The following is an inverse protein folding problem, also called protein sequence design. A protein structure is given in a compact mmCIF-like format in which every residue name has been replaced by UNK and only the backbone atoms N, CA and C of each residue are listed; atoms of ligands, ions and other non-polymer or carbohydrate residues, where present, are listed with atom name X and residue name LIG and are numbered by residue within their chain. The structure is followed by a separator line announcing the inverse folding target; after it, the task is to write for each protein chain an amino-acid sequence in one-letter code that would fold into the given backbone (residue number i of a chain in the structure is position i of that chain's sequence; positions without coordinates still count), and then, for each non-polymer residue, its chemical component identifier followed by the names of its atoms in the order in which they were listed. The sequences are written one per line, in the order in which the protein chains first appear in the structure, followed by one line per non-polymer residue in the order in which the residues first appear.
data_IF_955100277147
#
_entry.id   IF_955100277147
#
_cell.length_a   1.000
_cell.length_b   1.000
_cell.length_c   1.000
_cell.angle_alpha   90.00
_cell.angle_beta   90.00
_cell.angle_gamma   90.00
#
_symmetry.space_group_name_H-M   'P 1'
#
loop_
_entity.id
_entity.type
_entity.pdbx_description
1 polymer ?
#
# COMPACT_ATOMS: atom_id res chain seq x y z
N UNK A 1 25.79 9.12 0.51
CA UNK A 1 25.34 9.02 -0.96
C UNK A 1 23.70 9.30 -0.04
N UNK A 2 23.24 10.47 -0.97
CA UNK A 2 21.65 10.38 -0.80
C UNK A 2 20.79 9.73 -1.73
N UNK A 3 19.98 9.18 -1.19
CA UNK A 3 19.11 8.74 -1.93
C UNK A 3 17.46 9.07 -1.62
N UNK A 4 16.87 8.84 -2.64
CA UNK A 4 15.34 9.46 -3.44
C UNK A 4 14.55 8.09 -3.31
N UNK A 5 13.50 8.15 -2.50
CA UNK A 5 12.71 7.00 -1.98
C UNK A 5 11.63 7.54 -2.85
N UNK A 6 10.81 6.62 -3.86
CA UNK A 6 9.92 7.40 -4.51
C UNK A 6 8.43 6.54 -4.41
N UNK A 7 8.37 5.68 -3.30
CA UNK A 7 7.33 4.94 -3.36
C UNK A 7 6.36 5.70 -2.05
N UNK A 8 5.21 4.97 -1.50
CA UNK A 8 4.41 5.25 -0.56
C UNK A 8 5.41 5.33 0.64
N UNK A 9 5.06 6.24 1.47
CA UNK A 9 5.09 6.30 3.24
C UNK A 9 5.89 5.00 3.79
N UNK A 10 5.11 3.85 3.76
CA UNK A 10 5.13 2.57 4.21
C UNK A 10 6.44 1.97 3.98
N UNK A 11 6.51 1.62 2.47
CA UNK A 11 7.15 1.19 1.87
C UNK A 11 9.07 1.94 1.95
N UNK A 12 8.75 3.13 1.75
CA UNK A 12 9.98 4.28 2.13
C UNK A 12 10.28 3.90 3.40
N UNK A 13 9.59 3.70 4.24
CA UNK A 13 10.08 3.55 5.72
C UNK A 13 10.87 2.31 6.31
N UNK A 14 10.26 1.58 5.18
CA UNK A 14 11.27 0.08 5.41
C UNK A 14 12.65 0.17 4.45
N UNK A 15 12.61 0.92 3.24
CA UNK A 15 13.70 0.97 2.51
C UNK A 15 14.65 2.04 3.54
N UNK A 16 14.28 3.05 4.21
CA UNK A 16 15.22 4.00 5.12
C UNK A 16 15.94 3.33 6.10
N UNK A 17 15.17 2.07 6.73
CA UNK A 17 16.18 1.49 7.61
C UNK A 17 17.26 0.82 7.24
N UNK A 18 17.17 0.29 5.74
CA UNK A 18 18.32 -0.34 5.23
C UNK A 18 19.28 0.71 5.09
N UNK A 19 18.66 2.27 4.06
CA UNK A 19 19.78 3.07 3.27
C UNK A 19 20.95 3.73 4.58
N UNK A 20 19.77 3.98 5.94
CA UNK A 20 20.31 4.75 7.28
C UNK A 20 21.74 3.28 7.84
N UNK A 21 21.58 2.49 7.55
CA UNK A 21 22.50 1.01 8.21
C UNK A 21 24.15 1.58 7.74
N UNK A 22 23.70 1.80 6.08
CA UNK A 22 25.16 2.02 5.42
C UNK A 22 25.66 3.70 5.38
N UNK A 23 24.66 4.35 6.54
CA UNK A 23 25.15 5.49 6.32
C UNK A 23 24.85 6.40 5.29
N UNK A 24 23.69 6.07 4.55
CA UNK A 24 22.98 7.15 3.64
C UNK A 24 22.01 7.80 3.91
N UNK A 25 22.02 9.29 3.20
CA UNK A 25 21.16 10.05 3.73
C UNK A 25 19.62 9.81 3.05
N UNK A 26 19.00 9.67 3.91
CA UNK A 26 17.32 9.51 2.86
C UNK A 26 16.71 10.67 2.16
N UNK A 27 15.93 10.52 1.29
CA UNK A 27 15.33 12.02 0.74
C UNK A 27 14.21 11.15 0.53
N UNK A 28 13.14 10.99 1.59
CA UNK A 28 11.76 10.45 1.31
C UNK A 28 10.88 11.12 0.58
N UNK A 29 10.69 11.04 -0.59
CA UNK A 29 9.74 11.91 -1.52
C UNK A 29 9.36 10.67 -2.40
N UNK A 30 8.12 10.43 -1.75
CA UNK A 30 6.85 10.40 -2.26
C UNK A 30 5.85 10.94 -3.72
N UNK A 31 6.08 10.04 -4.66
CA UNK A 31 5.73 10.83 -5.87
C UNK A 31 4.20 10.98 -6.17
N UNK A 32 3.65 9.67 -5.16
CA UNK A 32 2.16 9.27 -5.14
C UNK A 32 1.98 9.21 -3.29
N UNK A 33 0.57 9.90 -3.55
CA UNK A 33 0.25 9.63 -1.76
C UNK A 33 -1.46 9.01 -1.98
N UNK A 34 -2.03 8.17 -0.74
CA UNK A 34 -3.01 7.65 -0.88
C UNK A 34 -4.07 9.11 0.11
N UNK A 35 -5.02 9.22 -1.20
CA UNK A 35 -5.79 10.83 -0.56
C UNK A 35 -6.92 10.18 -0.44
N UNK A 36 -7.49 10.78 0.55
CA UNK A 36 -9.07 10.66 1.68
C UNK A 36 -9.90 10.98 -0.03
N UNK A 37 -11.00 10.25 -0.11
CA UNK A 37 -12.16 11.08 -0.51
C UNK A 37 -12.86 11.78 0.61
N UNK A 38 -12.82 12.93 -0.44
CA UNK A 38 -13.92 14.28 0.72
C UNK A 38 -14.97 13.85 1.09
N UNK A 39 -15.16 13.66 2.27
CA UNK A 39 -16.51 13.43 2.92
C UNK A 39 -16.39 11.74 3.19
N UNK A 40 -15.52 10.87 2.93
CA UNK A 40 -15.75 9.65 3.05
C UNK A 40 -15.44 9.33 4.47
N UNK A 41 -14.66 9.82 5.68
CA UNK A 41 -14.71 9.72 6.75
C UNK A 41 -15.85 9.71 7.69
N UNK A 42 -16.83 10.34 7.26
CA UNK A 42 -18.23 10.81 7.68
C UNK A 42 -19.02 9.62 7.53
N UNK A 43 -18.88 8.95 6.06
CA UNK A 43 -19.75 7.34 5.81
C UNK A 43 -19.06 6.37 6.65
N UNK A 44 -18.17 6.58 7.21
CA UNK A 44 -17.52 5.12 8.22
C UNK A 44 -18.41 5.40 9.47
N UNK A 45 -19.54 5.17 9.49
CA UNK A 45 -20.10 4.71 10.91
C UNK A 45 -19.98 3.73 11.70
N UNK A 46 -20.70 3.70 13.12
CA UNK A 46 -20.63 2.69 13.54
C UNK A 46 -20.88 1.01 13.24
N UNK A 47 -19.90 -0.08 13.23
CA UNK A 47 -20.27 -1.42 12.53
C UNK A 47 -20.00 -2.56 13.56
N UNK A 48 -20.50 -3.33 13.31
CA UNK A 48 -20.32 -4.42 13.99
C UNK A 48 -19.00 -5.26 13.97
N UNK A 49 -19.11 -5.02 12.29
CA UNK A 49 -17.90 -5.47 11.30
C UNK A 49 -17.40 -4.58 10.34
N UNK A 50 -15.77 -4.78 10.57
CA UNK A 50 -15.02 -4.25 9.30
C UNK A 50 -13.90 -4.93 8.43
N UNK A 51 -14.28 -4.57 7.41
CA UNK A 51 -13.25 -5.74 6.70
C UNK A 51 -12.55 -4.79 6.01
N UNK A 52 -11.11 -5.40 5.98
CA UNK A 52 -9.78 -4.96 5.36
C UNK A 52 -9.13 -6.10 4.43
N UNK A 53 -8.85 -5.34 3.45
CA UNK A 53 -8.39 -6.54 1.87
C UNK A 53 -7.12 -5.23 1.80
N UNK A 54 -6.44 -4.40 2.63
CA UNK A 54 -5.70 -3.79 2.05
C UNK A 54 -4.83 -3.27 3.54
N UNK A 55 -3.13 -3.42 3.92
CA UNK A 55 -3.03 -2.79 4.97
C UNK A 55 -3.23 -1.16 5.31
N UNK A 56 -3.03 -0.59 3.87
CA UNK A 56 -3.88 0.88 3.34
C UNK A 56 -4.34 1.18 3.82
N UNK A 57 -5.36 0.29 3.28
CA UNK A 57 -7.09 0.51 4.17
C UNK A 57 -7.28 0.26 5.63
N UNK A 58 -6.38 -0.49 6.38
CA UNK A 58 -6.50 -0.60 7.49
C UNK A 58 -5.61 0.96 8.63
N UNK A 59 -4.53 1.04 8.13
CA UNK A 59 -3.62 2.23 8.61
C UNK A 59 -4.70 3.65 8.68
N UNK A 60 -5.08 3.53 7.30
CA UNK A 60 -5.59 4.84 6.85
C UNK A 60 -6.99 5.39 7.84
N UNK A 61 -7.54 4.16 7.94
CA UNK A 61 -9.19 3.83 8.69
C UNK A 61 -8.42 4.55 10.01
N UNK A 62 -7.49 3.51 10.86
CA UNK A 62 -7.14 3.73 12.28
C UNK A 62 -6.67 5.17 12.52
N UNK A 63 -6.04 5.87 11.82
CA UNK A 63 -5.65 7.21 11.83
C UNK A 63 -6.24 7.86 11.97
N UNK A 64 -7.69 8.04 10.69
CA UNK A 64 -8.71 9.26 11.42
C UNK A 64 -9.75 8.74 12.61
N UNK A 65 -9.69 7.25 12.77
CA UNK A 65 -10.92 6.91 13.97
C UNK A 65 -10.33 6.18 15.20
N UNK A 66 -9.05 6.11 15.32
CA UNK A 66 -8.40 6.22 16.62
C UNK A 66 -8.57 7.06 17.76
N UNK A 67 -9.04 6.71 18.84
CA UNK A 67 -9.47 5.36 19.79
C UNK A 67 -10.82 5.31 19.56
N UNK A 68 -11.57 6.17 18.61
CA UNK A 68 -13.19 5.75 18.76
C UNK A 68 -13.30 4.19 18.54
N UNK A 69 -14.10 3.66 19.31
CA UNK A 69 -14.14 2.28 18.96
C UNK A 69 -15.79 1.88 17.90
N UNK A 70 -14.91 2.34 17.03
CA UNK A 70 -16.01 2.31 15.45
C UNK A 70 -16.43 1.02 14.95
N UNK A 71 -15.85 -0.09 15.25
CA UNK A 71 -16.12 -1.38 15.14
C UNK A 71 -15.92 -2.12 15.96
N UNK A 72 -16.91 -3.63 16.32
CA UNK A 72 -16.77 -4.51 17.39
C UNK A 72 -15.27 -5.41 17.33
N UNK A 73 -15.46 -5.91 15.59
CA UNK A 73 -14.97 -6.52 14.92
C UNK A 73 -14.14 -6.42 13.79
N UNK A 74 -12.97 -7.14 13.35
CA UNK A 74 -12.63 -6.74 11.94
C UNK A 74 -11.88 -8.26 11.62
N UNK A 75 -11.94 -8.20 10.34
CA UNK A 75 -11.98 -9.28 9.46
C UNK A 75 -10.48 -8.91 8.47
N UNK A 76 -9.64 -9.26 8.21
CA UNK A 76 -8.46 -9.01 7.15
C UNK A 76 -8.21 -10.09 6.31
N UNK A 77 -7.71 -9.47 4.91
CA UNK A 77 -7.23 -10.51 3.77
C UNK A 77 -5.98 -11.43 4.21
N UNK A 78 -5.01 -10.92 4.98
CA UNK A 78 -3.89 -11.40 5.68
C UNK A 78 -2.96 -10.84 6.60
N UNK A 79 -1.61 -11.44 6.65
CA UNK A 79 -1.18 -10.93 7.83
C UNK A 79 -0.64 -9.56 7.79
N UNK A 80 -0.34 -9.11 6.72
CA UNK A 80 0.19 -7.32 6.83
C UNK A 80 -0.68 -6.72 6.95
N UNK A 81 -1.94 -6.79 6.67
CA UNK A 81 -3.38 -6.46 7.22
C UNK A 81 -3.95 -6.25 8.55
N UNK A 82 -3.46 -7.11 9.05
CA UNK A 82 -3.73 -7.59 10.81
C UNK A 82 -2.87 -6.79 11.18
N UNK A 83 -1.64 -6.95 10.72
CA UNK A 83 -0.16 -6.42 11.57
C UNK A 83 -0.90 -4.82 11.67
N UNK A 84 -1.17 -4.42 10.25
CA UNK A 84 -1.63 -2.72 10.43
C UNK A 84 -2.97 -2.21 11.52
N UNK A 85 -3.34 -3.22 11.68
CA UNK A 85 -4.55 -2.84 12.90
C UNK A 85 -3.64 -2.97 14.14
N UNK A 86 -2.96 -4.07 14.35
CA UNK A 86 -2.54 -4.84 15.91
C UNK A 86 -1.38 -3.74 16.62
N UNK A 87 -0.26 -3.59 15.52
CA UNK A 87 0.64 -3.38 15.65
C UNK A 87 1.09 -1.97 16.51
N UNK A 88 0.52 -1.11 15.22
CA UNK A 88 0.06 0.61 15.06
C UNK A 88 -0.54 0.90 16.17
N UNK A 89 -1.64 0.25 16.40
CA UNK A 89 -2.76 0.93 17.44
C UNK A 89 -3.24 -0.20 18.63
N UNK A 90 -2.86 -1.74 18.39
CA UNK A 90 -3.53 -2.35 19.48
C UNK A 90 -4.66 -2.84 19.13
N UNK A 91 -5.29 -3.11 18.00
CA UNK A 91 -7.03 -3.59 17.61
C UNK A 91 -6.77 -4.70 17.29
N UNK A 92 -6.99 -5.81 17.81
CA UNK A 92 -6.82 -7.14 17.33
C UNK A 92 -7.80 -7.42 15.97
N UNK A 93 -7.35 -8.04 15.42
CA UNK A 93 -7.99 -9.14 14.17
C UNK A 93 -8.75 -10.03 14.45
N UNK A 94 -10.06 -10.34 13.81
CA UNK A 94 -10.98 -11.32 14.65
C UNK A 94 -10.90 -12.09 13.68
N UNK A 95 -10.93 -12.38 12.57
CA UNK A 95 -10.72 -13.18 11.37
C UNK A 95 -9.57 -12.72 10.18
N UNK A 96 -9.39 -14.04 10.22
CA UNK A 96 -7.75 -14.30 8.95
C UNK A 96 -8.11 -15.54 8.33
N UNK A 97 -8.10 -15.36 7.23
CA UNK A 97 -7.46 -16.56 6.16
C UNK A 97 -6.49 -17.41 6.64
N UNK A 98 -6.17 -18.74 6.73
CA UNK A 98 -4.52 -19.40 7.26
C UNK A 98 -3.93 -19.23 5.77
N UNK A 99 -4.68 -19.53 4.64
CA UNK A 99 -3.97 -19.37 3.26
C UNK A 99 -3.91 -18.98 2.58
N UNK A 100 -3.64 -18.13 1.14
CA UNK A 100 -3.72 -17.69 -0.49
C UNK A 100 -4.20 -16.23 -0.58
N UNK A 101 -4.37 -15.55 1.32
CA UNK A 101 -4.24 -14.13 1.18
C UNK A 101 -5.15 -13.39 -0.15
N UNK A 102 -6.43 -13.83 -0.27
CA UNK A 102 -6.96 -13.09 -1.24
C UNK A 102 -8.32 -12.66 -1.00
N UNK A 103 -9.24 -11.71 -1.56
CA UNK A 103 -10.26 -11.54 -1.55
C UNK A 103 -11.56 -12.70 -1.92
N UNK A 104 -10.63 -13.85 -2.19
CA UNK A 104 -11.67 -15.12 -2.50
C UNK A 104 -11.90 -15.73 -1.35
N UNK A 105 -10.17 -15.89 -0.96
CA UNK A 105 -9.82 -16.56 0.84
C UNK A 105 -10.56 -16.04 2.01
N UNK A 106 -10.79 -14.71 1.71
CA UNK A 106 -11.15 -14.12 2.71
C UNK A 106 -12.93 -14.33 2.76
N UNK A 107 -13.56 -14.10 1.16
CA UNK A 107 -14.99 -14.18 1.24
C UNK A 107 -15.30 -15.83 1.69
N UNK A 108 -14.58 -16.97 1.21
CA UNK A 108 -15.08 -18.28 1.86
C UNK A 108 -14.98 -18.52 3.54
N UNK A 109 -13.96 -17.78 4.32
CA UNK A 109 -13.77 -18.16 5.33
C UNK A 109 -15.09 -17.03 5.83
N UNK A 110 -15.23 -15.96 5.44
CA UNK A 110 -16.75 -15.40 5.90
C UNK A 110 -17.62 -16.19 6.05
N UNK A 111 -18.32 -16.58 4.56
CA UNK A 111 -19.15 -17.53 4.80
C UNK A 111 -18.91 -18.80 5.33
N UNK A 112 -17.83 -19.78 5.54
CA UNK A 112 -17.49 -20.47 6.54
C UNK A 112 -18.10 -20.39 7.72
N UNK A 113 -18.20 -18.89 8.20
CA UNK A 113 -18.39 -18.34 9.62
C UNK A 113 -19.74 -17.96 9.52
N UNK A 114 -20.78 -17.59 8.52
CA UNK A 114 -22.11 -16.49 8.06
C UNK A 114 -23.01 -16.22 9.44
N UNK A 115 -23.03 -17.35 10.25
CA UNK A 115 -23.51 -17.28 11.07
C UNK A 115 -23.02 -15.70 12.36
N UNK A 116 -22.05 -15.31 12.32
CA UNK A 116 -21.56 -14.06 12.45
C UNK A 116 -21.56 -13.21 12.12
N UNK A 117 -21.80 -13.02 10.79
CA UNK A 117 -22.29 -11.94 10.10
C UNK A 117 -23.36 -11.73 9.25
N UNK A 118 -24.38 -12.39 9.43
CA UNK A 118 -26.17 -12.37 9.59
C UNK A 118 -26.40 -11.38 10.62
N UNK A 119 -27.49 -10.70 10.19
CA UNK A 119 -27.97 -9.33 10.10
C UNK A 119 -26.80 -8.64 11.25
N UNK A 120 -25.82 -8.28 10.83
CA UNK A 120 -24.74 -7.35 11.03
C UNK A 120 -24.61 -6.16 10.28
N UNK A 121 -24.23 -5.17 10.97
CA UNK A 121 -23.70 -4.06 9.84
C UNK A 121 -22.29 -4.30 9.71
N UNK A 122 -22.04 -4.25 8.50
CA UNK A 122 -20.24 -4.86 7.54
C UNK A 122 -20.06 -3.82 7.09
N UNK A 123 -18.94 -3.31 7.66
CA UNK A 123 -18.57 -1.95 6.39
C UNK A 123 -16.87 -2.20 6.17
N UNK A 124 -16.84 -2.24 4.36
CA UNK A 124 -15.42 -2.43 3.54
C UNK A 124 -15.29 -0.91 2.80
N UNK A 125 -14.41 -0.66 3.83
CA UNK A 125 -13.46 0.91 3.26
C UNK A 125 -12.46 -0.09 2.69
N UNK A 126 -12.42 0.38 1.56
CA UNK A 126 -11.69 0.09 0.07
C UNK A 126 -11.00 1.41 -0.72
N UNK A 127 -10.14 1.15 -1.56
CA UNK A 127 -9.67 2.06 -2.69
C UNK A 127 -11.09 2.16 -3.42
N UNK A 128 -10.90 3.45 -4.16
CA UNK A 128 -12.09 3.67 -5.34
C UNK A 128 -11.82 2.09 -6.75
N UNK A 129 -10.42 2.21 -6.79
CA UNK A 129 -10.04 1.53 -7.55
C UNK A 129 -10.33 -0.38 -7.48
N UNK A 130 -10.61 0.04 -5.89
CA UNK A 130 -10.77 -1.76 -5.39
C UNK A 130 -11.97 -2.70 -6.86
N UNK A 131 -11.37 -3.63 -7.12
CA UNK A 131 -13.00 -4.98 -7.76
C UNK A 131 -13.86 -5.06 -6.56
N UNK A 132 -15.15 -5.42 -7.47
CA UNK A 132 -16.39 -5.19 -6.30
C UNK A 132 -16.05 -6.67 -6.42
N UNK A 133 -15.52 -8.03 -6.35
CA UNK A 133 -15.38 -9.24 -6.21
C UNK A 133 -15.68 -9.66 -4.84
N UNK A 134 -15.01 -9.04 -3.95
CA UNK A 134 -15.61 -9.59 -2.21
C UNK A 134 -16.64 -8.68 -1.84
N UNK A 135 -17.56 -8.01 -2.85
CA UNK A 135 -18.95 -7.73 -2.40
C UNK A 135 -19.75 -9.03 -2.99
N UNK A 136 -19.60 -8.79 -4.36
CA UNK A 136 -20.63 -10.04 -4.96
C UNK A 136 -20.63 -11.32 -4.59
N UNK A 137 -19.23 -11.79 -3.90
CA UNK A 137 -19.37 -12.90 -3.62
C UNK A 137 -19.56 -13.04 -2.39
N UNK A 138 -20.14 -12.47 -1.28
CA UNK A 138 -20.71 -12.51 -0.37
C UNK A 138 -21.97 -12.04 -0.44
N UNK A 139 -22.37 -11.13 -1.21
CA UNK A 139 -23.84 -11.03 -1.83
C UNK A 139 -24.45 -12.80 -2.49
N UNK A 140 -23.58 -13.01 -3.38
CA UNK A 140 -24.44 -14.47 -3.48
C UNK A 140 -24.58 -15.23 -2.14
N UNK A 141 -23.79 -15.40 -1.13
CA UNK A 141 -23.89 -16.20 0.10
C UNK A 141 -24.72 -15.20 0.87
N UNK A 142 -25.76 -14.48 0.45
CA UNK A 142 -26.92 -13.88 1.57
C UNK A 142 -26.04 -12.97 2.78
N UNK A 143 -24.90 -12.74 2.68
CA UNK A 143 -23.99 -12.04 3.09
C UNK A 143 -24.19 -10.13 3.04
N UNK A 144 -24.43 -9.39 3.06
CA UNK A 144 -24.55 -7.84 2.79
C UNK A 144 -23.80 -6.82 3.28
N UNK A 145 -22.79 -6.19 2.55
CA UNK A 145 -21.40 -5.49 3.22
C UNK A 145 -21.67 -3.99 2.16
N UNK A 146 -21.30 -3.45 3.20
CA UNK A 146 -20.95 -1.80 2.88
C UNK A 146 -20.40 -1.30 2.42
N UNK A 147 -19.87 -1.25 0.80
CA UNK A 147 -18.73 -1.02 0.36
C UNK A 147 -18.53 0.81 0.53
N UNK A 148 -17.36 0.94 1.14
CA UNK A 148 -16.77 2.45 1.13
C UNK A 148 -16.41 2.96 -0.20
N UNK A 149 -16.01 3.12 -0.53
CA UNK A 149 -14.73 4.43 -1.46
C UNK A 149 -14.29 5.44 -0.36
N UNK A 150 -13.14 4.78 -0.29
CA UNK A 150 -12.69 5.87 1.26
C UNK A 150 -11.12 6.42 0.74
N UNK A 151 -10.65 5.76 -0.41
CA UNK A 151 -9.43 6.71 -0.83
C UNK A 151 -8.92 6.74 -2.06
N UNK A 152 -8.19 6.76 -2.35
CA UNK A 152 -7.32 6.97 -3.93
C UNK A 152 -6.10 7.30 -3.87
N UNK A 153 -5.14 6.08 -4.86
CA UNK A 153 -3.88 6.87 -5.27
C UNK A 153 -3.94 8.60 -6.12
N UNK A 154 -3.42 9.44 -5.45
CA UNK A 154 -2.99 10.82 -5.89
C UNK A 154 -1.88 10.87 -6.74
N UNK A 155 -1.08 11.73 -7.79
CA UNK A 155 0.01 12.02 -7.95
C UNK A 155 0.34 13.42 -7.24
N UNK A 156 1.31 13.20 -6.10
CA UNK A 156 1.63 14.80 -5.61
C UNK A 156 2.11 15.84 -6.63
N UNK A 157 1.57 16.89 -6.39
CA UNK A 157 1.78 18.06 -6.82
C UNK A 157 3.30 18.23 -6.92
N UNK A 158 4.68 17.81 -7.31
CA UNK A 158 5.70 18.66 -7.35
C UNK A 158 6.51 19.38 -7.84
N UNK A 159 6.51 20.68 -7.04
CA UNK A 159 7.40 22.04 -7.82
C UNK A 159 8.79 21.52 -8.41
N UNK A 160 9.61 20.72 -7.23
CA UNK A 160 11.21 20.73 -7.72
C UNK A 160 11.89 19.19 -7.07
N UNK A 161 12.41 18.17 -7.69
CA UNK A 161 12.97 17.20 -7.17
C UNK A 161 14.52 17.75 -6.62
N UNK A 162 14.52 17.32 -5.24
CA UNK A 162 16.13 17.76 -4.45
C UNK A 162 17.13 16.95 -5.41
N UNK A 163 17.91 17.82 -5.22
CA UNK A 163 19.39 16.68 -5.93
C UNK A 163 19.74 15.68 -4.78
N UNK A 164 20.30 14.57 -5.40
CA UNK A 164 20.10 12.98 -5.34
C UNK A 164 21.08 12.79 -6.30
N UNK A 165 22.01 11.21 -5.41
CA UNK A 165 23.21 10.60 -6.26
C UNK A 165 22.22 9.02 -6.58
N UNK A 166 21.03 8.77 -5.64
CA UNK A 166 20.72 7.35 -6.13
C UNK A 166 19.36 7.45 -6.40
N UNK A 167 18.87 6.59 -6.58
CA UNK A 167 17.01 6.57 -6.44
C UNK A 167 16.19 5.33 -6.24
N UNK A 168 15.86 5.12 -6.00
CA UNK A 168 14.71 3.60 -6.00
C UNK A 168 13.18 3.58 -5.95
N UNK A 169 12.63 3.12 -7.30
CA UNK A 169 11.80 2.77 -8.00
C UNK A 169 10.75 1.78 -7.15
N UNK A 170 10.05 1.88 -6.78
CA UNK A 170 9.24 0.81 -5.77
C UNK A 170 7.75 0.28 -6.79
N UNK A 171 7.66 0.61 -8.08
CA UNK A 171 6.54 0.59 -9.17
C UNK A 171 6.67 0.76 -10.27
N UNK A 172 6.27 0.52 -11.21
CA UNK A 172 6.12 1.00 -12.33
C UNK A 172 5.46 2.87 -12.43
N UNK A 173 4.55 2.87 -12.05
CA UNK A 173 3.47 3.83 -11.50
C UNK A 173 4.36 5.19 -10.79
N UNK A 174 5.31 4.66 -10.08
CA UNK A 174 6.48 5.63 -9.50
C UNK A 174 7.90 5.95 -10.46
N UNK A 175 7.97 5.13 -11.70
CA UNK A 175 8.40 5.56 -13.14
C UNK A 175 8.14 6.08 -13.84
N UNK A 176 6.84 6.04 -14.29
CA UNK A 176 5.97 7.07 -14.68
C UNK A 176 5.78 8.46 -13.78
N UNK A 177 5.62 8.41 -13.14
CA UNK A 177 5.20 10.13 -12.33
C UNK A 177 6.74 10.34 -12.43
N UNK A 178 8.01 9.98 -11.99
CA UNK A 178 9.01 10.38 -12.00
C UNK A 178 9.11 10.91 -13.66
N UNK A 179 9.09 10.69 -14.61
CA UNK A 179 9.09 10.57 -16.02
C UNK A 179 8.20 11.79 -16.43
N UNK A 180 7.03 12.01 -15.93
CA UNK A 180 6.24 12.87 -15.79
C UNK A 180 6.91 14.08 -15.71
N UNK A 181 7.60 14.02 -14.87
CA UNK A 181 7.92 15.83 -13.86
C UNK A 181 9.72 15.52 -14.43
N UNK A 182 10.59 14.92 -14.92
CA UNK A 182 11.96 14.83 -15.30
C UNK A 182 12.25 13.94 -16.57
N UNK A 183 13.09 14.05 -17.35
CA UNK A 183 14.01 13.11 -17.99
C UNK A 183 15.23 12.04 -17.80
N UNK A 184 15.51 11.61 -18.77
CA UNK A 184 16.10 10.52 -18.39
C UNK A 184 17.65 11.21 -18.65
N UNK A 185 17.85 12.27 -18.87
CA UNK A 185 18.74 13.04 -18.51
C UNK A 185 19.04 13.35 -17.10
N UNK A 186 18.31 13.52 -16.22
CA UNK A 186 18.06 14.15 -15.06
C UNK A 186 18.70 12.88 -13.54
N UNK A 187 19.31 11.45 -14.37
CA UNK A 187 18.88 10.40 -13.83
C UNK A 187 20.89 9.84 -14.38
N UNK A 188 21.17 11.03 -15.46
CA UNK A 188 22.61 10.59 -15.79
C UNK A 188 24.00 10.68 -14.39
N UNK A 189 24.31 9.67 -14.56
CA UNK A 189 25.28 9.53 -13.54
C UNK A 189 25.13 8.65 -12.22
N UNK A 190 23.67 8.61 -11.87
CA UNK A 190 23.07 8.18 -10.71
C UNK A 190 22.62 7.13 -10.62
N UNK A 191 22.76 6.40 -9.47
CA UNK A 191 22.36 4.78 -9.08
C UNK A 191 20.92 4.58 -9.86
N UNK A 192 20.34 4.02 -9.93
CA UNK A 192 19.24 3.55 -10.12
C UNK A 192 18.80 2.39 -9.62
N UNK A 193 17.67 1.68 -8.30
CA UNK A 193 17.85 0.61 -8.41
C UNK A 193 16.12 0.38 -8.78
N UNK A 194 15.37 -0.96 -9.13
CA UNK A 194 13.81 -1.16 -9.73
C UNK A 194 13.49 -2.33 -8.64
N UNK A 195 12.53 -2.48 -8.16
CA UNK A 195 11.58 -3.58 -7.04
C UNK A 195 11.77 -4.75 -7.68
N UNK A 196 11.58 -4.35 -9.17
CA UNK A 196 10.99 -5.98 -9.89
C UNK A 196 11.10 -5.63 -11.59
N UNK A 197 10.80 -6.72 -12.24
CA UNK A 197 10.74 -7.00 -13.06
C UNK A 197 9.89 -6.25 -14.65
N UNK A 198 8.49 -6.13 -13.81
CA UNK A 198 7.38 -5.18 -14.41
C UNK A 198 7.49 -3.59 -13.97
N UNK A 199 8.54 -3.04 -13.15
CA UNK A 199 8.94 -1.71 -13.02
C UNK A 199 9.92 -1.53 -13.85
N UNK A 200 10.90 -2.72 -14.28
CA UNK A 200 11.93 -2.18 -15.44
C UNK A 200 11.79 -2.45 -16.95
N UNK A 201 10.47 -3.37 -17.19
CA UNK A 201 10.18 -2.82 -18.47
C UNK A 201 9.27 -1.41 -18.23
N UNK A 202 8.27 -1.17 -17.88
CA UNK A 202 8.44 0.09 -17.91
C UNK A 202 9.67 1.62 -17.58
N UNK A 203 10.52 0.96 -16.93
CA UNK A 203 11.40 2.07 -16.71
C UNK A 203 12.05 2.17 -18.45
N UNK A 204 12.86 1.10 -19.25
CA UNK A 204 13.15 0.99 -20.61
C UNK A 204 12.13 2.03 -21.54
N UNK A 205 11.03 2.28 -21.41
CA UNK A 205 10.39 2.87 -22.17
C UNK A 205 10.58 3.98 -21.92
N UNK A 206 11.33 4.71 -20.51
CA UNK A 206 12.09 6.21 -20.77
C UNK A 206 12.94 6.41 -21.09
N UNK A 207 14.37 5.46 -20.37
CA UNK A 207 15.79 5.43 -20.35
C UNK A 207 16.22 3.93 -20.52
N UNK A 208 17.37 4.62 -21.25
CA UNK A 208 18.35 3.14 -21.52
C UNK A 208 19.47 3.48 -20.28
N UNK A 209 19.75 3.99 -19.19
CA UNK A 209 20.43 4.11 -18.77
C UNK A 209 20.21 3.15 -17.85
N UNK A 210 21.45 2.48 -17.23
CA UNK A 210 21.81 0.85 -16.37
C UNK A 210 21.10 1.28 -15.09
N UNK A 211 20.37 -0.22 -14.80
CA UNK A 211 19.72 -0.15 -13.13
C UNK A 211 20.29 -1.30 -12.79
N UNK A 212 19.78 -1.51 -11.32
CA UNK A 212 20.06 -2.86 -10.45
C UNK A 212 18.49 -3.25 -10.53
N UNK A 213 17.94 -4.38 -10.44
CA UNK A 213 17.36 -4.90 -9.85
C UNK A 213 17.25 -5.59 -8.96
N UNK A 214 16.25 -5.28 -7.23
CA UNK A 214 16.07 -5.92 -6.50
C UNK A 214 15.98 -7.59 -6.37
N UNK A 215 16.68 -8.40 -5.30
CA UNK A 215 16.93 -9.62 -5.80
C UNK A 215 15.60 -10.48 -5.19
N UNK A 216 14.91 -9.41 -4.70
CA UNK A 216 13.34 -9.94 -3.83
C UNK A 216 12.71 -8.54 -4.36
N UNK A 217 11.18 -8.99 -4.18
CA UNK A 217 10.44 -7.71 -5.07
C UNK A 217 10.03 -7.14 -3.67
N UNK A 218 10.86 -6.41 -2.52
CA UNK A 218 10.46 -5.34 -1.65
C UNK A 218 11.25 -4.28 -1.19
N UNK A 219 10.81 -3.81 -0.40
CA UNK A 219 11.37 -2.41 -0.36
C UNK A 219 13.07 -2.75 0.36
N UNK A 220 13.29 -3.56 1.23
CA UNK A 220 14.51 -3.51 1.57
C UNK A 220 15.80 -3.76 0.76
N UNK A 221 15.47 -5.06 -0.28
CA UNK A 221 16.47 -5.48 -1.06
C UNK A 221 16.27 -4.38 -2.39
N UNK A 222 15.04 -3.98 -2.75
CA UNK A 222 15.38 -2.16 -3.73
C UNK A 222 16.66 -1.74 -3.39
N UNK A 223 16.41 -1.26 -1.97
CA UNK A 223 17.52 0.06 -1.07
C UNK A 223 18.88 -0.51 -0.79
N UNK A 224 18.99 -1.89 -0.55
CA UNK A 224 20.46 -2.38 -0.38
C UNK A 224 20.86 -2.45 -1.73
N UNK A 225 20.69 -3.17 -2.95
CA UNK A 225 21.07 -3.27 -4.10
C UNK A 225 21.80 -2.10 -4.55
N UNK A 226 21.72 -0.68 -4.14
CA UNK A 226 21.90 0.13 -4.27
C UNK A 226 24.25 0.03 -3.75
N UNK A 227 24.44 -0.76 -2.68
CA UNK A 227 25.81 -0.91 -1.94
C UNK A 227 26.16 -2.18 -2.31
N UNK A 228 25.64 -2.75 -3.25
CA UNK A 228 25.66 -4.27 -3.52
C UNK A 228 26.35 -3.97 -5.05
N UNK A 229 27.76 -4.65 -5.18
CA UNK A 229 28.63 -4.18 -6.62
C UNK A 229 28.08 -5.70 -7.40
#
# INVERSE_FOLDING_TARGET
MRVLLTGFRDTNSKARAILESYSAEVIDFPLQEMQLIPGSIKLLGKSDWVIFTSPTAARLYMQHLYPLNHFDKAACVGPSTAEALEGDYGRACSLLPETNFSASSLAKIIVENKKQFVDKKILFPCSKLAKNDLVNLLAENGISIQRHDFYLPERNQIASIPNFDAICFFSSSAVEAYFSLKNSKDLAGKKVSLIGESTAVTFRQYSDLPFVLAKEANAEETAKVLFTN
#
